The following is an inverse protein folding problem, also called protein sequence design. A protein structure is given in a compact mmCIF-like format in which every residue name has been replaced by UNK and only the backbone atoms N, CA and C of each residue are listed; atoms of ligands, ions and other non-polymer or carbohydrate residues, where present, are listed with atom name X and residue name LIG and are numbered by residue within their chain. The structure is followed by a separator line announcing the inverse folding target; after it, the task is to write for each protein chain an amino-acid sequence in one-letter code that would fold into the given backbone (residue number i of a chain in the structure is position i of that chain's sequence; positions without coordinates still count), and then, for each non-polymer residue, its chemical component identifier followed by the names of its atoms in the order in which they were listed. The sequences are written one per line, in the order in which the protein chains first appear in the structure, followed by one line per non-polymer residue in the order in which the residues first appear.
data_IF_337195456805
#
_entry.id   IF_337195456805
#
_cell.length_a   1.000
_cell.length_b   1.000
_cell.length_c   1.000
_cell.angle_alpha   90.00
_cell.angle_beta   90.00
_cell.angle_gamma   90.00
#
_symmetry.space_group_name_H-M   'P 1'
#
loop_
_entity.id
_entity.type
_entity.pdbx_description
1 polymer ?
#
# COMPACT_ATOMS: atom_id res chain seq x y z
N UNK A 1 18.61 13.46 9.33
CA UNK A 1 17.10 14.47 8.75
C UNK A 1 16.10 13.80 10.21
N UNK A 2 15.57 14.40 10.59
CA UNK A 2 14.76 13.93 11.97
C UNK A 2 14.02 13.22 11.29
N UNK A 3 13.14 11.83 11.77
CA UNK A 3 11.93 11.57 11.34
C UNK A 3 10.90 12.42 12.20
N UNK A 4 10.12 12.55 11.07
CA UNK A 4 9.08 13.54 11.95
C UNK A 4 8.29 12.23 12.84
N UNK A 5 7.86 12.86 13.93
CA UNK A 5 7.03 11.89 14.90
C UNK A 5 5.62 11.81 14.06
N UNK A 6 5.55 10.53 14.32
CA UNK A 6 4.60 10.00 13.30
C UNK A 6 3.44 10.61 13.73
N UNK A 7 1.81 10.90 13.09
CA UNK A 7 0.90 11.55 13.66
C UNK A 7 0.34 10.40 14.72
N UNK A 8 -0.50 10.78 15.53
CA UNK A 8 -1.03 10.07 16.67
C UNK A 8 -2.41 9.54 15.92
N UNK A 9 -3.12 8.80 16.77
CA UNK A 9 -4.07 7.77 16.45
C UNK A 9 -5.36 8.23 16.58
N UNK A 10 -5.13 9.77 17.05
CA UNK A 10 -6.79 10.70 17.15
C UNK A 10 -6.77 11.28 15.49
N UNK A 11 -4.97 11.98 14.99
CA UNK A 11 -4.84 12.51 13.67
C UNK A 11 -5.39 11.88 12.67
N UNK A 12 -4.88 10.36 12.94
CA UNK A 12 -5.30 9.22 11.66
C UNK A 12 -6.49 8.73 11.12
N UNK A 13 -6.94 8.88 12.86
CA UNK A 13 -8.67 8.55 12.69
C UNK A 13 -9.25 9.63 12.37
N UNK A 14 -8.74 11.09 12.26
CA UNK A 14 -9.81 12.36 11.85
C UNK A 14 -9.09 12.41 10.42
N UNK A 15 -7.97 11.90 9.96
CA UNK A 15 -8.33 12.14 8.42
C UNK A 15 -8.75 10.34 7.99
N UNK A 16 -8.84 9.60 8.59
CA UNK A 16 -10.02 8.70 7.97
C UNK A 16 -11.83 8.78 7.93
N UNK A 17 -12.11 9.98 8.43
CA UNK A 17 -13.04 10.73 7.69
C UNK A 17 -13.27 11.19 6.68
N UNK A 18 -12.95 11.52 5.76
CA UNK A 18 -12.95 12.20 4.53
C UNK A 18 -12.16 11.50 3.43
N UNK A 19 -13.06 11.58 2.43
CA UNK A 19 -12.85 10.71 1.20
C UNK A 19 -11.45 11.30 0.60
N UNK A 20 -10.71 10.65 0.12
CA UNK A 20 -9.65 10.64 -0.44
C UNK A 20 -9.41 12.26 -1.69
N UNK A 21 -10.20 12.20 -2.08
CA UNK A 21 -10.57 14.04 -3.21
C UNK A 21 -10.83 14.81 -2.43
N UNK A 22 -11.40 14.72 -1.13
CA UNK A 22 -11.16 15.84 -0.15
C UNK A 22 -10.02 16.33 0.24
N UNK A 23 -9.06 15.45 0.64
CA UNK A 23 -7.40 15.24 1.13
C UNK A 23 -6.52 15.69 -0.36
N UNK A 24 -6.98 15.18 -1.56
CA UNK A 24 -6.56 16.28 -2.70
C UNK A 24 -6.45 17.61 -2.68
N UNK A 25 -7.78 17.78 -2.51
CA UNK A 25 -8.03 19.44 -2.65
C UNK A 25 -7.83 20.13 -1.54
N UNK A 26 -7.37 19.81 -0.16
CA UNK A 26 -7.08 20.56 0.53
C UNK A 26 -5.34 20.59 0.38
N UNK A 27 -4.60 19.47 0.12
CA UNK A 27 -3.16 19.89 -0.66
C UNK A 27 -2.92 20.67 -1.85
N UNK A 28 -4.18 20.75 -2.44
CA UNK A 28 -4.17 21.47 -3.74
C UNK A 28 -4.36 23.00 -2.90
N UNK A 29 -5.53 22.99 -2.07
CA UNK A 29 -5.85 24.64 -1.77
C UNK A 29 -4.36 25.14 -0.74
N UNK A 30 -3.45 24.32 -0.58
CA UNK A 30 -2.95 25.15 0.25
C UNK A 30 -1.27 25.08 -0.87
N UNK A 31 -1.61 24.57 -1.95
CA UNK A 31 -0.73 24.54 -2.90
C UNK A 31 1.28 24.03 -2.57
N UNK A 32 0.52 22.74 -2.04
CA UNK A 32 1.86 22.31 -1.19
C UNK A 32 2.93 21.21 -2.25
N UNK A 33 1.98 21.29 -3.28
CA UNK A 33 2.58 20.44 -4.58
C UNK A 33 2.04 20.68 -5.85
N UNK A 34 2.50 20.38 -7.25
CA UNK A 34 1.77 20.33 -8.57
C UNK A 34 0.69 19.57 -8.44
N UNK A 35 -0.29 20.22 -9.07
CA UNK A 35 -1.96 19.59 -8.86
C UNK A 35 -1.94 17.83 -9.43
N UNK A 36 -1.02 17.74 -10.54
CA UNK A 36 -0.58 16.48 -11.35
C UNK A 36 -0.12 15.31 -10.78
N UNK A 37 0.73 15.69 -9.24
CA UNK A 37 1.46 14.67 -8.74
C UNK A 37 0.95 13.94 -7.26
N UNK A 38 1.56 13.15 -6.76
CA UNK A 38 1.32 12.35 -5.79
C UNK A 38 0.08 11.50 -5.13
N UNK A 39 -0.94 11.37 -6.70
CA UNK A 39 -1.73 10.01 -6.25
C UNK A 39 -1.67 9.44 -7.74
N UNK A 40 -2.00 7.89 -7.47
CA UNK A 40 -1.56 6.99 -8.92
C UNK A 40 -2.82 6.86 -9.15
N UNK A 41 -2.49 6.56 -10.58
CA UNK A 41 -3.58 7.21 -11.32
C UNK A 41 -4.73 5.81 -11.61
N UNK A 42 -5.66 5.72 -12.66
CA UNK A 42 -6.44 4.88 -12.70
C UNK A 42 -6.45 3.45 -12.69
N UNK A 43 -5.40 2.93 -12.71
CA UNK A 43 -5.29 1.28 -13.13
C UNK A 43 -5.13 1.02 -11.55
N UNK A 44 -4.64 1.47 -10.80
CA UNK A 44 -4.50 1.20 -9.25
C UNK A 44 -5.98 1.62 -8.89
N UNK A 45 -7.15 0.18 -8.51
CA UNK A 45 -8.32 -0.01 -8.26
C UNK A 45 -8.40 -0.30 -6.80
N UNK A 46 -9.56 0.60 -5.97
CA UNK A 46 -10.34 -0.48 -4.61
C UNK A 46 -10.58 -1.87 -5.29
N UNK A 47 -10.58 -2.69 -4.68
CA UNK A 47 -11.07 -3.97 -4.85
C UNK A 47 -12.54 -3.98 -4.34
N UNK A 48 -12.72 -3.32 -2.97
CA UNK A 48 -13.97 -2.92 -2.29
C UNK A 48 -14.78 -1.53 -1.90
N UNK A 49 -15.12 -1.01 -2.53
CA UNK A 49 -15.45 0.47 -2.78
C UNK A 49 -16.41 0.89 -1.65
N UNK A 50 -17.17 -0.04 -0.59
CA UNK A 50 -17.65 0.09 0.11
C UNK A 50 -16.85 0.28 1.90
N UNK A 51 -15.62 -0.10 1.32
CA UNK A 51 -14.53 -0.22 2.80
C UNK A 51 -14.52 1.49 3.01
N UNK A 52 -14.38 1.61 4.24
CA UNK A 52 -13.84 3.55 4.80
C UNK A 52 -12.33 3.49 4.57
N UNK A 53 -12.20 4.80 4.32
CA UNK A 53 -10.87 5.48 4.03
C UNK A 53 -9.81 4.80 4.72
N UNK A 54 -8.71 4.41 3.93
CA UNK A 54 -7.56 3.64 4.72
C UNK A 54 -6.34 4.57 4.68
N UNK A 55 -5.72 4.79 5.84
CA UNK A 55 -4.42 5.84 6.03
C UNK A 55 -3.80 5.20 6.70
N UNK A 56 -2.69 5.10 6.36
CA UNK A 56 -0.82 4.57 6.97
C UNK A 56 0.24 4.94 6.21
N UNK A 57 1.05 4.35 6.76
CA UNK A 57 2.26 5.00 6.55
C UNK A 57 2.86 3.79 5.44
N UNK A 58 3.63 3.78 4.33
CA UNK A 58 4.26 2.17 3.13
C UNK A 58 5.33 1.86 3.48
N UNK A 59 4.82 0.81 3.45
CA UNK A 59 5.79 -0.13 3.73
C UNK A 59 6.31 -0.94 2.21
N UNK A 60 7.17 -0.22 1.39
CA UNK A 60 7.24 -0.64 0.57
C UNK A 60 8.48 -1.79 0.07
N UNK A 61 7.58 -2.76 -0.83
CA UNK A 61 8.67 -3.88 -1.06
C UNK A 61 8.42 -4.42 -2.68
N UNK A 62 9.11 -4.68 -3.42
CA UNK A 62 9.80 -5.16 -4.80
C UNK A 62 9.10 -6.53 -4.69
N UNK A 63 8.13 -7.01 -6.02
CA UNK A 63 7.68 -8.43 -5.86
C UNK A 63 7.60 -8.90 -7.18
N UNK A 64 8.30 -10.36 -7.49
CA UNK A 64 8.22 -11.13 -8.73
C UNK A 64 7.52 -12.23 -8.28
N UNK A 65 6.68 -13.11 -9.44
CA UNK A 65 6.11 -14.14 -9.50
C UNK A 65 6.43 -15.38 -10.90
N UNK A 66 7.02 -14.83 -11.52
CA UNK A 66 7.26 -15.55 -12.93
C UNK A 66 8.33 -16.84 -12.76
N UNK A 67 9.42 -16.62 -11.91
CA UNK A 67 10.14 -17.65 -12.20
C UNK A 67 10.72 -18.18 -10.74
N UNK A 68 11.08 -19.40 -10.77
CA UNK A 68 11.36 -20.23 -9.46
C UNK A 68 11.98 -19.78 -8.85
N UNK A 69 11.94 -19.95 -7.47
CA UNK A 69 13.38 -19.70 -5.99
C UNK A 69 14.52 -19.55 -7.05
N UNK A 70 15.41 -19.06 -6.81
CA UNK A 70 17.48 -19.37 -6.82
C UNK A 70 17.82 -19.83 -5.47
N UNK A 71 16.84 -20.07 -4.90
CA UNK A 71 17.63 -19.81 -3.31
C UNK A 71 16.26 -20.59 -2.14
N UNK A 72 16.69 -20.84 -1.17
CA UNK A 72 16.40 -22.05 -0.40
C UNK A 72 15.14 -20.97 0.83
N UNK A 73 15.02 -19.63 1.13
CA UNK A 73 14.40 -19.08 2.06
C UNK A 73 13.63 -18.16 1.13
N UNK A 74 12.14 -18.60 0.51
CA UNK A 74 11.09 -18.15 0.39
C UNK A 74 10.00 -17.54 1.18
N UNK A 75 10.41 -17.51 2.13
CA UNK A 75 9.47 -16.52 3.52
C UNK A 75 10.39 -15.29 3.59
N UNK A 76 11.54 -15.55 3.65
CA UNK A 76 12.35 -14.02 3.94
C UNK A 76 12.15 -12.81 4.34
N UNK A 77 11.27 -12.83 2.72
CA UNK A 77 11.00 -11.55 2.68
C UNK A 77 9.81 -10.99 3.36
N UNK A 78 8.79 -11.41 3.71
CA UNK A 78 7.97 -11.73 4.40
C UNK A 78 8.33 -11.35 5.94
N UNK A 79 9.41 -12.08 6.49
CA UNK A 79 9.72 -11.92 7.84
C UNK A 79 10.14 -10.33 8.08
N UNK A 80 11.05 -10.04 6.94
CA UNK A 80 11.99 -8.74 6.81
C UNK A 80 10.67 -7.38 6.55
N UNK A 81 9.82 -7.81 6.02
CA UNK A 81 8.91 -7.13 5.80
C UNK A 81 8.26 -6.55 7.10
N UNK A 82 7.63 -7.96 8.00
CA UNK A 82 6.68 -7.64 8.86
C UNK A 82 7.88 -7.26 10.09
N UNK A 83 8.64 -7.30 10.31
CA UNK A 83 10.31 -6.18 10.89
C UNK A 83 10.28 -5.11 10.48
N UNK A 84 9.91 -4.69 9.60
CA UNK A 84 10.09 -3.39 8.99
C UNK A 84 8.96 -2.53 9.89
N UNK A 85 7.86 -3.27 9.64
CA UNK A 85 6.32 -2.71 10.49
C UNK A 85 6.85 -1.84 11.56
N UNK A 86 7.88 -2.39 12.47
CA UNK A 86 7.94 -1.84 13.99
C UNK A 86 8.77 -0.58 13.78
N UNK A 87 9.48 -0.61 12.78
CA UNK A 87 9.96 0.66 12.34
C UNK A 87 9.35 2.04 11.25
N UNK A 88 7.98 1.87 11.36
CA UNK A 88 7.61 2.65 10.62
C UNK A 88 7.15 3.87 11.76
N UNK A 89 5.96 5.10 11.46
CA UNK A 89 5.96 6.28 12.57
C UNK A 89 4.72 5.39 12.75
N UNK A 90 3.97 4.88 12.07
CA UNK A 90 2.71 4.48 12.81
C UNK A 90 2.03 2.66 12.19
N UNK A 91 0.68 3.22 11.69
CA UNK A 91 -0.09 1.98 11.06
C UNK A 91 1.13 2.00 9.91
N UNK A 92 1.31 0.45 9.45
CA UNK A 92 1.98 -0.01 7.85
C UNK A 92 0.55 0.47 7.22
N UNK A 93 0.88 0.61 6.08
CA UNK A 93 -0.01 0.32 4.53
C UNK A 93 1.30 -0.64 3.05
N UNK A 94 0.84 -1.66 2.88
CA UNK A 94 1.76 -2.13 2.13
C UNK A 94 1.76 -1.93 0.95
N UNK A 95 3.08 -1.57 0.32
CA UNK A 95 3.09 -1.20 -0.82
C UNK A 95 3.99 -2.05 -1.87
N UNK A 96 3.37 -3.06 -2.91
CA UNK A 96 4.01 -3.92 -3.48
C UNK A 96 4.36 -3.14 -4.99
N UNK A 97 5.24 -3.14 -5.62
CA UNK A 97 5.90 -3.28 -7.09
C UNK A 97 5.79 -4.20 -7.40
N UNK A 98 5.08 -5.06 -8.28
CA UNK A 98 5.40 -5.65 -9.08
C UNK A 98 6.55 -5.92 -10.20
N UNK A 99 7.23 -6.70 -10.56
CA UNK A 99 8.34 -6.38 -11.40
C UNK A 99 8.37 -6.75 -12.45
N UNK A 100 7.55 -7.97 -12.84
CA UNK A 100 6.76 -8.78 -13.90
C UNK A 100 5.97 -7.74 -14.98
N UNK A 101 6.10 -7.85 -16.04
CA UNK A 101 5.42 -6.96 -17.40
C UNK A 101 5.26 -8.22 -18.37
N UNK A 102 3.95 -8.35 -18.92
CA UNK A 102 2.93 -8.13 -18.11
C UNK A 102 2.93 -8.99 -16.53
N UNK A 103 1.68 -8.77 -15.66
CA UNK A 103 2.19 -9.56 -14.49
C UNK A 103 1.89 -10.59 -15.13
N UNK A 104 2.47 -11.64 -14.19
CA UNK A 104 2.40 -13.00 -14.40
C UNK A 104 1.63 -13.78 -13.14
N UNK A 105 1.25 -13.39 -12.15
CA UNK A 105 0.43 -13.95 -11.27
C UNK A 105 -0.29 -12.77 -10.31
N UNK A 106 -0.91 -13.60 -9.53
CA UNK A 106 -1.29 -12.41 -8.29
C UNK A 106 -0.32 -12.40 -6.94
N UNK A 107 -0.23 -11.59 -6.80
CA UNK A 107 0.94 -10.87 -5.51
C UNK A 107 0.29 -10.63 -4.31
N UNK A 108 -1.14 -10.81 -3.89
CA UNK A 108 -1.63 -11.24 -2.66
C UNK A 108 -2.73 -11.97 -2.76
N UNK A 109 -3.16 -12.91 -1.63
CA UNK A 109 -4.52 -13.20 -1.58
C UNK A 109 -4.63 -13.65 0.17
N UNK A 110 -5.85 -14.13 0.58
CA UNK A 110 -6.30 -14.01 1.85
C UNK A 110 -5.08 -14.33 2.96
N UNK A 111 -4.72 -15.26 2.87
CA UNK A 111 -3.55 -15.69 3.72
C UNK A 111 -2.39 -14.85 3.75
N UNK A 112 -2.23 -14.13 3.02
CA UNK A 112 -0.99 -12.79 2.89
C UNK A 112 -2.03 -11.56 3.93
N UNK A 113 -3.28 -10.99 3.14
CA UNK A 113 -3.78 -10.42 3.80
C UNK A 113 -4.30 -9.96 5.48
N UNK A 114 -4.58 -11.33 5.75
CA UNK A 114 -5.20 -12.03 6.90
C UNK A 114 -3.10 -11.85 7.99
N UNK A 115 -2.33 -12.17 7.36
CA UNK A 115 -1.26 -11.99 8.11
C UNK A 115 -0.78 -10.57 8.42
N UNK A 116 -0.94 -9.68 7.23
CA UNK A 116 -0.43 -8.21 7.40
C UNK A 116 -1.96 -7.50 8.22
N UNK A 117 -2.77 -7.91 8.57
CA UNK A 117 -3.73 -7.33 8.94
C UNK A 117 -3.47 -7.65 10.37
N UNK A 118 -3.20 -8.79 10.75
CA UNK A 118 -2.91 -8.97 12.17
C UNK A 118 -1.64 -8.89 12.66
N UNK A 119 -0.89 -8.31 12.06
CA UNK A 119 0.59 -7.66 12.51
C UNK A 119 0.34 -6.26 12.32
N UNK A 120 -1.07 -5.62 12.09
CA UNK A 120 -1.41 -4.50 12.72
C UNK A 120 -1.27 -3.05 11.20
N UNK A 121 -1.05 -3.90 10.10
CA UNK A 121 -1.29 -3.36 8.46
C UNK A 121 -2.55 -2.58 8.26
N UNK A 122 -2.72 -1.29 7.79
CA UNK A 122 -4.46 -0.82 7.38
C UNK A 122 -4.57 -1.10 6.05
N UNK A 123 -3.92 -1.78 5.20
CA UNK A 123 -4.22 -2.53 3.45
C UNK A 123 -2.95 -1.90 3.00
N UNK A 124 -3.19 -2.79 1.81
CA UNK A 124 -2.23 -3.57 0.84
C UNK A 124 -2.47 -2.66 -0.27
N UNK A 125 -1.44 -2.64 -1.14
CA UNK A 125 -1.12 -1.38 -2.22
C UNK A 125 -0.60 -1.71 -3.44
N UNK A 126 -1.36 -2.57 -4.51
CA UNK A 126 -0.08 -3.17 -5.86
C UNK A 126 -0.13 -2.88 -7.04
N UNK A 127 1.22 -2.48 -7.55
CA UNK A 127 1.16 -2.74 -9.08
C UNK A 127 0.64 -4.30 -9.99
N UNK A 128 0.77 -5.01 -9.40
CA UNK A 128 0.13 -6.33 -9.33
C UNK A 128 -1.21 -6.41 -9.32
N UNK A 129 -1.49 -7.84 -9.72
CA UNK A 129 -2.84 -8.73 -9.59
C UNK A 129 -3.43 -9.24 -7.84
N UNK A 130 -4.69 -9.24 -7.56
CA UNK A 130 -4.74 -9.87 -6.31
C UNK A 130 -5.99 -11.38 -7.01
N UNK A 131 -6.19 -12.09 -5.71
CA UNK A 131 -7.16 -13.09 -5.68
C UNK A 131 -7.89 -13.16 -4.15
N UNK A 132 -8.52 -13.57 -4.10
CA UNK A 132 -9.28 -14.35 -2.76
C UNK A 132 -10.20 -12.80 -2.75
N UNK A 133 -10.78 -12.33 -3.28
CA UNK A 133 -11.54 -11.03 -3.21
C UNK A 133 -12.29 -11.36 -1.68
N UNK A 134 -13.04 -11.95 -2.51
CA UNK A 134 -14.16 -12.44 -1.43
C UNK A 134 -13.70 -12.81 -0.14
N UNK A 135 -12.79 -13.48 0.47
CA UNK A 135 -12.36 -13.27 1.75
C UNK A 135 -11.65 -12.37 2.23
N UNK A 136 -10.49 -11.79 1.38
CA UNK A 136 -10.38 -10.60 1.68
C UNK A 136 -11.39 -9.40 2.02
N UNK A 137 -12.12 -9.14 1.34
CA UNK A 137 -13.20 -8.44 1.82
C UNK A 137 -14.19 -8.83 3.18
N UNK A 138 -14.22 -10.31 3.60
CA UNK A 138 -15.02 -10.75 4.55
C UNK A 138 -14.17 -10.35 5.64
N UNK A 139 -12.54 -10.57 5.58
CA UNK A 139 -11.42 -10.25 6.81
C UNK A 139 -11.40 -8.63 6.91
N UNK A 140 -12.13 -7.56 6.26
CA UNK A 140 -12.44 -5.72 6.29
C UNK A 140 -11.06 -5.79 6.20
N UNK A 141 -10.35 -5.86 5.08
CA UNK A 141 -9.19 -5.30 4.64
C UNK A 141 -8.63 -4.67 3.42
N UNK A 142 -8.06 -3.49 3.83
CA UNK A 142 -8.71 -2.50 2.06
C UNK A 142 -7.42 -3.34 1.06
N UNK A 143 -8.04 -3.20 -0.13
CA UNK A 143 -6.97 -3.72 -1.26
C UNK A 143 -6.85 -2.69 -2.33
N UNK A 144 -5.62 -2.50 -2.84
CA UNK A 144 -5.78 -1.70 -4.02
C UNK A 144 -4.31 -2.07 -5.23
N UNK A 145 -5.51 -2.45 -6.27
CA UNK A 145 -4.33 -3.18 -7.59
C UNK A 145 -5.08 -3.25 -8.56
N UNK A 146 -3.98 -3.67 -9.53
CA UNK A 146 -4.20 -3.60 -11.38
C UNK A 146 -4.84 -4.81 -11.81
N UNK A 147 -5.83 -5.11 -11.14
CA UNK A 147 -6.46 -6.64 -11.67
C UNK A 147 -6.79 -7.72 -10.49
N UNK A 148 -7.35 -8.63 -11.02
CA UNK A 148 -7.22 -9.77 -10.86
C UNK A 148 -6.43 -11.00 -11.83
N UNK A 149 -6.02 -12.12 -10.86
CA UNK A 149 -5.19 -13.21 -11.50
C UNK A 149 -5.72 -14.35 -10.52
N UNK A 150 -6.36 -15.70 -11.02
CA UNK A 150 -6.95 -16.85 -10.20
C UNK A 150 -5.41 -17.29 -9.66
N UNK A 151 -4.60 -17.36 -10.24
CA UNK A 151 -3.38 -18.48 -9.39
C UNK A 151 -1.90 -17.10 -9.21
N UNK A 152 -1.62 -17.76 -8.00
CA UNK A 152 -0.22 -16.72 -7.49
C UNK A 152 0.84 -17.06 -7.93
N UNK A 153 1.58 -18.00 -8.65
CA UNK A 153 2.64 -18.13 -9.00
C UNK A 153 3.98 -18.63 -7.91
N UNK A 154 4.83 -17.96 -8.47
CA UNK A 154 6.45 -17.86 -7.05
C UNK A 154 5.77 -16.86 -5.98
N UNK A 155 6.39 -16.68 -4.93
CA UNK A 155 5.95 -15.20 -4.01
C UNK A 155 7.44 -14.79 -3.64
N UNK A 156 8.11 -14.09 -4.69
CA UNK A 156 9.35 -13.68 -4.49
C UNK A 156 8.90 -12.21 -3.81
N UNK A 157 9.64 -11.78 -2.34
CA UNK A 157 9.94 -10.06 -1.91
C UNK A 157 11.16 -10.08 -1.94
N UNK A 158 11.43 -9.10 -3.08
CA UNK A 158 13.04 -9.02 -3.60
C UNK A 158 13.80 -7.96 -2.84
N UNK A 159 13.04 -7.16 -2.32
CA UNK A 159 13.83 -5.99 -1.71
C UNK A 159 12.48 -4.59 -0.18
N UNK A 160 12.87 -4.54 0.51
CA UNK A 160 11.98 -4.40 1.40
C UNK A 160 12.63 -2.82 2.08
N UNK A 161 11.88 -1.88 1.91
CA UNK A 161 11.62 -0.35 2.55
C UNK A 161 12.92 0.21 1.62
N UNK A 162 12.65 -0.31 0.28
CA UNK A 162 13.32 0.86 -0.75
C UNK A 162 12.17 1.59 -1.43
N UNK A 163 12.61 2.73 -2.44
CA UNK A 163 11.11 3.17 -3.04
C UNK A 163 10.61 2.77 -3.94
N UNK A 164 9.35 2.16 -4.47
CA UNK A 164 8.88 1.84 -5.53
C UNK A 164 8.26 2.43 -6.49
N UNK A 165 7.42 1.75 -7.65
CA UNK A 165 6.72 2.74 -8.30
C UNK A 165 5.37 1.71 -8.59
N UNK A 166 4.77 2.73 -8.04
CA UNK A 166 3.45 1.93 -8.31
C UNK A 166 2.29 3.14 -8.50
N UNK A 167 0.85 2.65 -9.67
CA UNK A 167 0.00 3.38 -10.04
C UNK A 167 0.46 5.16 -10.69
N UNK A 168 2.01 5.15 -11.41
CA UNK A 168 2.71 5.95 -11.52
C UNK A 168 3.65 7.10 -11.30
N UNK A 169 3.67 6.51 -9.76
CA UNK A 169 4.14 7.61 -8.77
C UNK A 169 5.56 6.76 -8.08
N UNK A 170 6.23 7.30 -7.99
CA UNK A 170 7.39 6.60 -6.60
C UNK A 170 6.59 6.99 -5.26
N UNK A 171 6.97 5.63 -4.75
CA UNK A 171 6.71 5.83 -2.96
C UNK A 171 7.62 5.17 -2.66
N UNK A 172 8.02 6.03 -1.78
CA UNK A 172 8.55 6.25 -0.56
C UNK A 172 8.51 5.32 0.55
N UNK A 173 9.73 4.73 1.52
CA UNK A 173 9.45 3.69 3.01
C UNK A 173 8.89 4.81 3.26
N UNK A 174 8.41 4.86 4.38
CA UNK A 174 7.15 6.11 5.53
C UNK A 174 6.49 6.86 4.76
N UNK A 175 6.14 7.24 3.39
CA UNK A 175 5.10 8.04 2.91
C UNK A 175 3.88 8.07 3.63
N UNK A 176 3.09 8.90 3.76
CA UNK A 176 1.99 8.69 4.66
C UNK A 176 0.67 8.50 3.37
N UNK A 177 0.05 7.66 3.17
CA UNK A 177 -1.06 7.95 2.39
C UNK A 177 -2.38 6.94 2.85
N UNK A 178 -2.94 7.54 2.04
CA UNK A 178 -4.47 7.49 2.14
C UNK A 178 -5.54 7.36 0.95
N UNK A 179 -6.28 6.08 1.29
CA UNK A 179 -6.97 5.70 -0.04
C UNK A 179 -8.19 5.06 0.41
N UNK A 180 -9.68 5.52 -1.27
CA UNK A 180 -10.57 4.97 -0.63
C UNK A 180 -11.26 4.62 -2.04
N UNK A 181 -12.22 4.55 -2.87
CA UNK A 181 -13.03 3.97 -3.87
C UNK A 181 -12.37 4.61 -4.66
N UNK A 182 -11.99 5.75 -4.84
CA UNK A 182 -11.39 7.16 -5.67
C UNK A 182 -9.89 6.55 -6.40
N UNK A 183 -9.37 6.28 -5.33
CA UNK A 183 -7.98 5.76 -5.69
C UNK A 183 -6.75 5.97 -4.04
N UNK A 184 -5.69 6.25 -4.66
CA UNK A 184 -4.60 6.58 -3.54
C UNK A 184 -3.94 7.69 -3.73
N UNK A 185 -3.69 8.79 -2.65
CA UNK A 185 -2.72 9.48 -2.78
C UNK A 185 -2.05 9.51 -1.68
N UNK A 186 -0.66 10.04 -1.68
CA UNK A 186 0.23 10.38 -0.62
C UNK A 186 0.23 11.88 -0.03
N UNK A 187 0.17 11.99 1.63
CA UNK A 187 -0.13 13.11 2.07
C UNK A 187 1.58 13.37 2.73
N UNK A 188 1.73 15.02 2.19
CA UNK A 188 2.90 15.40 2.80
C UNK A 188 2.81 15.32 4.40
N UNK A 189 4.29 15.00 4.99
CA UNK A 189 3.98 14.95 6.28
C UNK A 189 4.17 16.46 7.55
N UNK A 190 4.76 17.46 6.19
CA UNK A 190 4.31 18.91 6.93
C UNK A 190 3.48 19.57 7.26
N UNK A 191 2.48 18.79 6.50
CA UNK A 191 0.94 19.28 6.49
C UNK A 191 0.29 18.20 7.16
N UNK A 192 0.57 17.18 7.68
CA UNK A 192 -0.19 16.07 7.95
C UNK A 192 -1.22 16.18 9.06
N UNK A 193 -0.63 16.86 9.87
CA UNK A 193 -1.03 17.30 11.34
C UNK A 193 -2.81 18.50 11.18
N UNK A 194 -2.48 19.16 10.24
CA UNK A 194 -3.27 20.05 10.18
C UNK A 194 -4.59 20.08 9.91
#
# INVERSE_FOLDING_TARGET
MTNPSGLNADQLAALAKYDTPTVCNVIELWNYRPRNLGYMNHSIKACFPKMPPMVGYACTTTFRSMAPPRGADVYAGMTNQLEAFAKLPGPPVVVFQDLDEPTAAATFGEVMCTTYKTFGAKGLITSGTGRDLDQVEAIGFPVFTNGTTCAHGYCHMLSVQIPVTVGGIVVYPGDLLHGDLNGVTTIPHEIASE
#
